data_IF_769252056312
#
_entry.id   IF_769252056312
#
_cell.length_a   1.000
_cell.length_b   1.000
_cell.length_c   1.000
_cell.angle_alpha   90.00
_cell.angle_beta   90.00
_cell.angle_gamma   90.00
#
_symmetry.space_group_name_H-M   'P 1'
#
loop_
_entity.id
_entity.type
_entity.pdbx_description
1 polymer ?
#
# COMPACT_ATOMS: atom_id res chain seq x y z
N UNK A 1 -26.29 25.09 3.20
CA UNK A 1 -25.38 23.62 2.97
C UNK A 1 -26.88 22.97 3.60
N UNK A 2 -27.23 21.71 2.74
CA UNK A 2 -27.55 20.44 3.83
C UNK A 2 -27.01 19.78 3.96
N UNK A 3 -26.45 19.21 4.75
CA UNK A 3 -25.70 18.03 4.70
C UNK A 3 -26.87 16.59 3.96
N UNK A 4 -26.10 16.19 2.94
CA UNK A 4 -26.47 14.78 2.06
C UNK A 4 -26.65 13.65 2.97
N UNK A 5 -27.16 13.93 3.99
CA UNK A 5 -27.22 12.60 4.56
C UNK A 5 -28.00 11.00 3.75
N UNK A 6 -26.60 10.43 3.83
CA UNK A 6 -27.00 9.24 2.65
C UNK A 6 -27.62 8.19 3.81
N UNK A 7 -29.34 7.89 3.28
CA UNK A 7 -29.54 7.14 4.08
C UNK A 7 -29.10 5.63 4.50
N UNK A 8 -28.76 5.68 5.65
CA UNK A 8 -27.83 4.07 5.42
C UNK A 8 -28.75 3.05 5.20
N UNK A 9 -28.46 2.23 4.35
CA UNK A 9 -29.20 0.95 3.99
C UNK A 9 -28.53 -0.54 5.39
N UNK A 10 -29.29 -1.56 5.06
CA UNK A 10 -29.07 -2.66 6.05
C UNK A 10 -27.58 -3.13 5.11
N UNK A 11 -27.42 -3.24 3.48
CA UNK A 11 -26.54 -3.56 2.68
C UNK A 11 -25.21 -2.32 2.92
N UNK A 12 -25.23 -1.37 3.24
CA UNK A 12 -24.27 -0.21 3.42
C UNK A 12 -23.84 -0.83 4.89
N UNK A 13 -24.27 -1.01 5.85
CA UNK A 13 -23.80 -1.70 7.18
C UNK A 13 -23.07 -2.91 7.20
N UNK A 14 -23.60 -3.74 6.49
CA UNK A 14 -22.87 -5.30 6.24
C UNK A 14 -21.14 -4.50 5.21
N UNK A 15 -21.36 -3.62 4.32
CA UNK A 15 -20.03 -3.16 3.48
C UNK A 15 -19.64 -2.23 4.65
N UNK A 16 -19.72 -2.08 5.26
CA UNK A 16 -19.08 -1.05 6.23
C UNK A 16 -18.64 -2.13 7.29
N UNK A 17 -18.82 -3.59 7.65
CA UNK A 17 -18.19 -4.34 8.57
C UNK A 17 -17.47 -5.27 7.57
N UNK A 18 -17.55 -5.46 6.69
CA UNK A 18 -16.73 -6.06 5.75
C UNK A 18 -15.73 -5.20 5.17
N UNK A 19 -15.28 -4.16 4.91
CA UNK A 19 -14.44 -3.42 4.99
C UNK A 19 -14.02 -2.86 6.47
N UNK A 20 -14.29 -3.10 7.25
CA UNK A 20 -13.80 -2.89 8.54
C UNK A 20 -12.89 -4.02 8.90
N UNK A 21 -12.80 -4.95 8.88
CA UNK A 21 -12.48 -6.53 8.50
C UNK A 21 -10.69 -6.18 7.95
N UNK A 22 -10.99 -6.33 7.01
CA UNK A 22 -10.53 -5.42 6.00
C UNK A 22 -8.96 -4.86 6.29
N UNK A 23 -9.52 -3.62 6.90
CA UNK A 23 -8.38 -2.46 7.40
C UNK A 23 -7.42 -2.96 8.81
N UNK A 24 -8.81 -3.56 9.39
CA UNK A 24 -7.94 -4.08 10.71
C UNK A 24 -6.60 -5.47 10.42
N UNK A 25 -6.96 -6.36 9.53
CA UNK A 25 -6.01 -7.34 8.94
C UNK A 25 -5.04 -6.36 8.44
N UNK A 26 -5.17 -5.37 7.50
CA UNK A 26 -4.64 -4.69 6.52
C UNK A 26 -3.40 -4.26 7.02
N UNK A 27 -4.19 -3.57 8.25
CA UNK A 27 -2.66 -2.91 9.29
C UNK A 27 -2.25 -3.62 10.15
N UNK A 28 -2.39 -4.77 10.60
CA UNK A 28 -1.93 -5.76 11.64
C UNK A 28 -0.99 -6.05 10.84
N UNK A 29 -0.82 -6.57 9.59
CA UNK A 29 -0.22 -6.92 9.08
C UNK A 29 0.90 -6.58 8.01
N UNK A 30 0.89 -5.42 8.13
CA UNK A 30 1.27 -4.22 7.36
C UNK A 30 1.49 -4.81 5.46
N UNK A 31 0.28 -4.82 5.06
CA UNK A 31 -0.25 -4.79 4.05
C UNK A 31 -0.49 -3.24 2.88
N UNK A 32 0.56 -3.38 2.03
CA UNK A 32 0.43 -2.56 1.18
C UNK A 32 -1.35 -2.39 0.48
N UNK A 33 -1.84 -1.21 1.48
CA UNK A 33 -3.24 -1.42 1.15
C UNK A 33 -3.49 -0.42 -0.20
N UNK A 34 -2.60 -0.02 -1.08
CA UNK A 34 -3.02 0.68 -2.39
C UNK A 34 -2.29 -0.84 -3.50
N UNK A 35 -1.64 -1.68 -2.68
CA UNK A 35 -1.62 -3.43 -3.26
C UNK A 35 -2.74 -3.48 -3.57
N UNK A 36 -3.62 -3.55 -2.03
CA UNK A 36 -5.10 -5.03 -2.27
C UNK A 36 -6.04 -3.96 -2.95
N UNK A 37 -6.15 -2.49 -2.93
CA UNK A 37 -7.30 -2.31 -3.59
C UNK A 37 -7.09 -2.27 -5.13
N UNK A 38 -5.48 -2.17 -5.82
CA UNK A 38 -5.56 -2.54 -7.36
C UNK A 38 -5.55 -3.84 -7.51
N UNK A 39 -4.76 -5.12 -6.30
CA UNK A 39 -5.68 -6.30 -6.76
C UNK A 39 -6.88 -6.48 -6.82
N UNK A 40 -7.92 -6.43 -5.73
CA UNK A 40 -9.04 -6.05 -5.86
C UNK A 40 -9.99 -5.31 -7.23
N UNK A 41 -9.50 -4.38 -8.08
CA UNK A 41 -10.09 -4.20 -8.83
C UNK A 41 -9.83 -4.49 -10.26
N UNK A 42 -8.01 -5.11 -10.40
CA UNK A 42 -8.09 -6.57 -11.19
C UNK A 42 -9.08 -7.47 -11.17
N UNK A 43 -9.25 -8.26 -10.07
CA UNK A 43 -10.13 -9.29 -10.12
C UNK A 43 -11.86 -8.64 -10.00
N UNK A 44 -12.26 -7.64 -9.95
CA UNK A 44 -13.61 -7.16 -10.20
C UNK A 44 -13.54 -6.82 -11.24
N UNK A 45 -12.70 -6.60 -12.61
CA UNK A 45 -13.14 -6.60 -13.74
C UNK A 45 -12.79 -7.84 -14.80
N UNK A 46 -11.74 -8.76 -14.26
CA UNK A 46 -11.63 -10.15 -14.46
C UNK A 46 -12.67 -11.26 -14.12
N UNK A 47 -13.67 -10.86 -13.44
CA UNK A 47 -14.98 -11.41 -12.68
C UNK A 47 -16.01 -11.40 -13.60
N UNK A 48 -16.32 -9.61 -13.87
CA UNK A 48 -17.15 -8.88 -14.92
C UNK A 48 -16.90 -9.36 -16.33
N UNK A 49 -15.81 -9.87 -16.79
CA UNK A 49 -15.66 -10.38 -17.72
C UNK A 49 -15.45 -11.87 -18.17
N UNK A 50 -15.67 -12.53 -17.24
CA UNK A 50 -15.94 -13.74 -17.13
C UNK A 50 -17.52 -14.08 -17.09
N UNK A 51 -17.94 -13.42 -16.58
CA UNK A 51 -19.56 -13.53 -15.92
C UNK A 51 -20.18 -12.90 -17.85
N UNK A 52 -19.88 -12.46 -18.18
CA UNK A 52 -20.51 -12.06 -19.78
C UNK A 52 -18.88 -11.53 -20.84
N UNK A 53 -18.29 -13.05 -21.59
CA UNK A 53 -17.04 -12.95 -22.14
C UNK A 53 -16.98 -12.06 -23.39
N UNK A 54 -18.12 -11.90 -23.79
CA UNK A 54 -18.75 -10.09 -25.15
C UNK A 54 -18.59 -9.27 -24.64
N UNK A 55 -18.29 -8.82 -23.40
CA UNK A 55 -18.34 -7.91 -22.72
C UNK A 55 -17.32 -6.82 -23.34
N UNK A 56 -17.23 -5.28 -23.72
CA UNK A 56 -16.30 -4.82 -24.45
C UNK A 56 -15.88 -3.81 -23.13
N UNK A 57 -14.74 -3.15 -23.15
CA UNK A 57 -14.23 -2.67 -22.44
C UNK A 57 -15.02 -1.13 -21.39
N UNK A 58 -16.13 -0.74 -22.39
CA UNK A 58 -17.07 0.50 -21.41
C UNK A 58 -17.87 0.09 -20.96
N UNK A 59 -18.56 -1.27 -20.99
CA UNK A 59 -19.08 -2.27 -20.17
C UNK A 59 -19.00 -2.81 -19.34
N UNK A 60 -17.26 -2.95 -18.89
CA UNK A 60 -17.10 -3.74 -17.57
C UNK A 60 -16.31 -2.48 -16.74
N UNK A 61 -16.47 -1.67 -17.77
CA UNK A 61 -15.86 0.00 -16.96
C UNK A 61 -17.36 0.31 -15.93
N UNK A 62 -18.25 0.53 -17.05
CA UNK A 62 -19.66 0.97 -16.13
C UNK A 62 -20.12 0.25 -14.96
N UNK A 63 -20.08 -1.46 -15.18
CA UNK A 63 -20.50 -2.13 -14.01
C UNK A 63 -19.44 -2.34 -13.02
N UNK A 64 -18.40 -1.92 -12.87
CA UNK A 64 -17.21 -2.13 -12.12
C UNK A 64 -16.80 -0.56 -11.41
N UNK A 65 -17.06 0.60 -12.24
CA UNK A 65 -17.07 2.02 -12.02
C UNK A 65 -15.35 1.83 -11.95
N UNK A 66 -14.82 1.52 -12.40
CA UNK A 66 -13.37 1.59 -12.80
C UNK A 66 -13.05 1.93 -14.20
N UNK A 67 -12.16 3.20 -14.23
CA UNK A 67 -11.85 3.74 -15.36
C UNK A 67 -11.44 2.83 -16.28
N UNK A 68 -12.50 2.97 -17.81
CA UNK A 68 -11.71 2.07 -18.90
C UNK A 68 -10.02 1.88 -19.40
N UNK A 69 -9.91 2.86 -19.03
CA UNK A 69 -8.15 2.92 -19.44
C UNK A 69 -7.53 2.01 -18.66
N UNK A 70 -8.03 1.81 -17.26
CA UNK A 70 -7.52 -0.07 -16.52
C UNK A 70 -7.62 -0.86 -16.51
N UNK A 71 -9.23 -0.82 -17.86
CA UNK A 71 -9.55 -2.39 -17.89
C UNK A 71 -9.01 -3.37 -18.78
N UNK A 72 -8.15 -2.88 -19.78
CA UNK A 72 -7.42 -3.98 -21.03
C UNK A 72 -5.80 -4.24 -19.82
N UNK A 73 -5.43 -3.21 -19.26
CA UNK A 73 -4.37 -3.83 -18.37
C UNK A 73 -4.82 -4.80 -17.64
N UNK A 74 -5.73 -4.63 -16.70
CA UNK A 74 -5.94 -5.93 -15.62
C UNK A 74 -6.32 -6.56 -16.28
N UNK A 75 -7.03 -7.11 -17.60
CA UNK A 75 -7.10 -8.27 -18.18
C UNK A 75 -5.85 -9.37 -18.77
N UNK A 76 -4.94 -8.51 -19.09
CA UNK A 76 -4.03 -8.95 -19.64
C UNK A 76 -2.76 -9.00 -19.06
N UNK A 77 -2.80 -8.03 -18.01
CA UNK A 77 -1.09 -8.64 -16.96
C UNK A 77 -1.65 -9.29 -16.02
N UNK A 78 -0.72 -10.41 -15.30
CA UNK A 78 -1.00 -11.39 -14.39
C UNK A 78 -0.33 -10.63 -13.04
N UNK A 79 0.13 -10.17 -12.96
CA UNK A 79 0.67 -9.14 -11.95
C UNK A 79 0.25 -7.35 -12.35
N UNK A 80 0.18 -6.67 -10.83
CA UNK A 80 -0.25 -5.28 -10.91
C UNK A 80 1.37 -4.58 -10.91
N UNK A 81 1.76 -3.37 -11.45
CA UNK A 81 2.78 -2.74 -11.10
C UNK A 81 2.07 -1.54 -10.28
N UNK A 82 2.66 -1.83 -9.21
CA UNK A 82 1.74 -0.51 -7.85
C UNK A 82 3.72 0.29 -7.77
N UNK A 83 3.19 1.71 -8.33
CA UNK A 83 3.92 2.70 -7.95
C UNK A 83 4.51 2.75 -6.35
N UNK A 84 5.51 2.53 -5.79
CA UNK A 84 6.15 2.73 -4.86
C UNK A 84 5.87 4.08 -3.82
N UNK A 85 5.37 4.00 -2.77
CA UNK A 85 5.05 4.41 -1.72
C UNK A 85 6.20 5.79 -1.45
N UNK A 86 5.91 7.31 -1.31
CA UNK A 86 6.85 8.18 -0.86
C UNK A 86 7.60 7.81 -0.17
N UNK A 87 7.13 7.18 1.00
CA UNK A 87 8.20 6.50 2.29
C UNK A 87 8.95 5.68 1.87
N UNK A 88 8.95 4.70 0.31
CA UNK A 88 9.72 3.73 0.16
C UNK A 88 10.53 4.55 -0.91
N UNK A 89 9.96 5.53 -1.66
CA UNK A 89 11.50 5.75 -2.55
C UNK A 89 11.85 7.44 -1.66
N UNK A 90 12.13 7.62 -0.63
CA UNK A 90 12.67 8.26 0.34
C UNK A 90 13.51 7.56 0.85
N UNK A 91 13.57 6.54 1.35
CA UNK A 91 14.09 5.15 1.64
C UNK A 91 15.47 4.70 0.50
N UNK A 92 14.93 4.60 -0.36
CA UNK A 92 15.49 4.30 -1.84
C UNK A 92 16.69 5.27 -1.90
N UNK A 93 16.61 6.58 -1.88
CA UNK A 93 17.22 7.80 -1.94
C UNK A 93 18.68 7.90 -0.77
N UNK A 94 17.87 7.27 0.77
CA UNK A 94 18.88 7.51 1.70
C UNK A 94 19.55 6.35 1.67
N UNK A 95 18.99 5.13 1.41
CA UNK A 95 19.98 4.48 0.61
C UNK A 95 21.30 4.69 -0.30
N UNK A 96 20.93 4.99 -1.52
CA UNK A 96 21.35 5.84 -2.45
C UNK A 96 22.64 6.39 -1.73
N UNK A 97 22.10 7.86 -0.84
CA UNK A 97 23.32 8.60 -0.14
C UNK A 97 24.13 8.03 0.28
N UNK A 98 24.17 6.74 1.25
CA UNK A 98 25.10 6.36 2.08
C UNK A 98 25.92 5.45 1.43
N UNK A 99 25.52 4.52 0.70
CA UNK A 99 26.01 4.00 -0.18
C UNK A 99 27.16 4.82 -1.18
N UNK A 100 26.82 6.00 -1.69
CA UNK A 100 28.11 7.31 -2.08
C UNK A 100 28.45 7.70 -1.75
N UNK A 101 28.05 8.08 -0.21
CA UNK A 101 29.28 8.35 0.72
C UNK A 101 29.29 7.50 1.62
N UNK A 102 29.78 6.42 1.29
CA UNK A 102 30.69 5.24 2.12
C UNK A 102 29.85 5.30 3.82
N UNK A 103 28.83 6.01 3.97
CA UNK A 103 28.01 5.91 5.61
C UNK A 103 26.95 4.89 5.74
N UNK A 104 26.22 5.47 7.14
CA UNK A 104 25.18 4.55 7.21
C UNK A 104 24.58 5.49 8.10
N UNK A 105 24.88 6.84 7.58
CA UNK A 105 24.12 8.04 8.58
C UNK A 105 23.79 9.30 7.60
N UNK A 106 22.66 9.90 7.73
CA UNK A 106 22.38 10.89 7.01
C UNK A 106 21.79 11.84 8.12
N UNK A 107 22.47 13.36 7.76
CA UNK A 107 21.89 14.11 8.96
C UNK A 107 20.52 14.67 8.66
N UNK A 108 19.58 15.01 9.63
CA UNK A 108 18.50 15.54 9.81
C UNK A 108 18.12 16.82 8.93
N UNK A 109 18.62 17.89 9.34
CA UNK A 109 18.79 19.06 8.70
C UNK A 109 20.17 19.49 7.95
N UNK A 110 19.70 20.71 7.62
CA UNK A 110 21.28 21.77 7.46
C UNK A 110 21.71 21.98 6.36
N UNK A 111 21.96 20.45 5.53
CA UNK A 111 22.39 20.17 4.11
C UNK A 111 21.47 20.26 2.90
N UNK A 112 21.66 20.87 1.35
CA UNK A 112 21.20 19.96 0.45
C UNK A 112 21.08 18.72 -0.05
N UNK A 113 21.23 17.67 0.88
CA UNK A 113 21.55 16.37 0.99
C UNK A 113 21.36 15.99 2.38
N UNK A 114 20.49 16.73 3.16
CA UNK A 114 19.82 16.58 4.25
C UNK A 114 18.69 15.50 4.12
N UNK A 115 18.12 14.73 5.37
CA UNK A 115 17.29 13.60 5.03
C UNK A 115 15.82 14.37 4.70
N UNK A 116 15.23 16.07 5.35
CA UNK A 116 14.41 16.88 5.19
C UNK A 116 14.65 17.00 3.82
N UNK A 117 15.88 17.41 3.01
CA UNK A 117 15.59 17.48 1.71
C UNK A 117 15.25 16.68 0.75
N UNK A 118 16.27 15.11 0.37
CA UNK A 118 15.00 14.37 0.13
C UNK A 118 13.77 13.80 0.41
N UNK A 119 13.29 13.74 1.15
CA UNK A 119 11.53 14.06 1.92
C UNK A 119 10.73 15.18 1.13
N UNK A 120 11.41 16.49 0.77
CA UNK A 120 10.64 17.65 0.27
C UNK A 120 11.20 17.15 -1.15
N UNK A 121 11.58 16.43 -2.19
CA UNK A 121 11.81 15.62 -3.02
C UNK A 121 10.57 14.65 -4.01
N UNK A 122 10.22 13.76 -2.57
CA UNK A 122 9.28 12.98 -2.91
C UNK A 122 8.04 13.12 -2.86
N UNK A 123 7.94 14.11 -1.27
CA UNK A 123 7.06 14.30 -0.58
C UNK A 123 6.60 15.72 -0.09
N UNK A 124 7.06 16.60 -0.88
CA UNK A 124 6.72 17.98 -0.76
C UNK A 124 4.96 18.11 -0.55
N UNK A 125 4.48 19.30 0.32
CA UNK A 125 2.92 19.20 0.96
C UNK A 125 2.10 18.47 0.76
N UNK A 126 2.65 16.98 1.27
CA UNK A 126 1.80 15.82 1.71
C UNK A 126 2.63 15.42 2.96
N UNK A 127 3.65 14.68 3.39
CA UNK A 127 4.11 13.93 4.12
C UNK A 127 5.46 14.99 4.65
N UNK A 128 5.14 14.96 6.22
CA UNK A 128 6.26 15.75 6.93
C UNK A 128 7.73 14.82 7.20
N UNK A 129 8.66 15.68 7.24
CA UNK A 129 9.89 14.61 7.35
C UNK A 129 10.00 13.51 8.27
N UNK A 130 9.35 13.86 9.66
CA UNK A 130 9.02 13.53 11.03
C UNK A 130 7.69 12.26 10.59
N UNK A 131 7.16 12.54 10.04
CA UNK A 131 6.07 11.58 9.81
C UNK A 131 6.50 10.65 8.78
N UNK A 132 7.26 10.72 7.65
CA UNK A 132 8.21 9.66 6.75
C UNK A 132 9.23 9.04 7.89
N UNK A 133 9.88 9.45 8.49
CA UNK A 133 10.96 8.68 9.59
C UNK A 133 10.48 7.93 10.92
N UNK A 134 9.04 8.10 11.04
CA UNK A 134 8.31 7.62 11.82
C UNK A 134 8.09 6.07 11.76
N UNK A 135 7.51 6.19 10.12
CA UNK A 135 7.43 4.59 9.57
C UNK A 135 8.51 4.40 9.19
N UNK A 136 9.31 4.77 8.61
CA UNK A 136 10.96 4.12 8.12
C UNK A 136 11.24 3.62 9.76
N UNK A 137 11.19 3.95 10.96
CA UNK A 137 11.59 3.69 12.11
C UNK A 137 10.66 2.42 12.55
N UNK A 138 9.45 2.85 12.10
CA UNK A 138 8.14 1.76 12.71
C UNK A 138 8.45 -0.05 11.99
N UNK A 139 8.90 0.80 10.39
CA UNK A 139 9.72 -0.36 9.63
C UNK A 139 10.73 -0.73 10.02
N UNK A 140 11.22 -0.48 11.20
CA UNK A 140 12.76 -0.93 11.42
C UNK A 140 14.08 -0.80 10.47
N UNK A 141 13.55 0.30 9.34
CA UNK A 141 14.49 0.80 8.40
C UNK A 141 15.79 1.89 9.10
N UNK A 142 14.89 2.62 9.58
CA UNK A 142 16.40 3.69 10.41
C UNK A 142 16.29 3.75 11.94
N UNK A 143 17.06 4.22 12.72
CA UNK A 143 17.00 4.87 13.60
C UNK A 143 17.40 6.33 14.20
N UNK A 144 16.86 6.92 14.72
CA UNK A 144 17.53 8.38 15.44
C UNK A 144 18.68 8.48 16.29
N UNK A 145 20.15 8.94 16.41
CA UNK A 145 20.57 8.78 16.74
C UNK A 145 21.09 10.30 16.67
N UNK A 146 20.72 11.32 17.19
CA UNK A 146 20.84 12.63 17.93
C UNK A 146 20.53 13.44 16.38
N UNK A 147 22.09 13.99 15.76
CA UNK A 147 22.04 15.09 14.86
C UNK A 147 21.58 14.41 13.46
N UNK A 148 21.41 12.55 13.72
CA UNK A 148 21.60 12.03 12.41
C UNK A 148 20.44 10.95 12.96
N UNK A 149 19.71 10.73 11.52
CA UNK A 149 19.25 9.60 11.07
C UNK A 149 20.27 8.44 10.52
N UNK A 150 20.58 6.82 10.90
CA UNK A 150 21.27 5.99 10.69
C UNK A 150 20.02 4.94 10.31
N UNK A 151 21.05 4.00 9.36
CA UNK A 151 20.32 2.93 8.80
C UNK A 151 20.23 1.70 9.77
N UNK A 152 19.63 1.25 9.91
CA UNK A 152 19.85 -0.23 10.91
C UNK A 152 20.30 -1.70 9.78
N UNK A 153 21.10 -1.77 9.94
CA UNK A 153 21.22 -3.46 9.66
C UNK A 153 20.05 -3.71 9.18
N UNK A 154 19.68 -4.45 8.02
CA UNK A 154 18.29 -5.55 8.09
C UNK A 154 18.64 -6.66 9.31
N UNK A 155 17.96 -6.90 10.75
CA UNK A 155 18.35 -6.90 11.86
C UNK A 155 16.62 -7.43 11.59
N UNK A 156 16.65 -8.65 11.96
CA UNK A 156 15.12 -9.77 12.48
C UNK A 156 13.37 -8.84 10.91
N UNK A 157 13.85 -8.02 10.56
CA UNK A 157 13.21 -7.24 9.51
C UNK A 157 12.64 -8.24 8.57
N UNK A 158 13.08 -8.86 7.77
CA UNK A 158 13.38 -9.76 7.19
C UNK A 158 12.05 -11.13 8.13
N UNK A 159 12.50 -11.42 9.62
CA UNK A 159 11.48 -12.37 10.26
C UNK A 159 10.36 -11.58 10.60
N UNK A 160 10.12 -9.97 10.81
CA UNK A 160 8.80 -9.59 10.66
C UNK A 160 7.97 -9.49 9.47
N UNK A 161 8.73 -9.22 8.27
CA UNK A 161 7.88 -9.47 7.33
C UNK A 161 7.73 -10.66 7.08
N UNK A 162 8.25 -11.78 7.06
CA UNK A 162 7.93 -13.08 6.65
C UNK A 162 7.19 -13.57 8.14
N UNK A 163 6.81 -13.30 9.02
CA UNK A 163 5.81 -13.66 10.59
C UNK A 163 4.72 -12.77 9.90
N UNK A 164 4.52 -11.44 9.16
CA UNK A 164 3.56 -11.24 8.63
C UNK A 164 2.78 -11.57 7.28
N UNK A 165 4.02 -11.85 6.20
CA UNK A 165 3.50 -12.89 5.01
C UNK A 165 2.79 -14.25 5.72
N UNK A 166 3.23 -14.81 6.34
CA UNK A 166 3.35 -16.13 7.07
C UNK A 166 1.34 -15.95 6.95
N UNK A 167 1.39 -15.00 8.34
CA UNK A 167 -0.32 -15.12 9.16
C UNK A 167 -0.74 -14.21 7.51
N UNK A 168 -0.62 -13.98 6.86
CA UNK A 168 -1.43 -13.21 5.46
C UNK A 168 -1.85 -15.13 4.85
N UNK A 169 -0.54 -16.05 4.93
CA UNK A 169 -1.22 -16.79 4.16
C UNK A 169 -1.97 -17.56 4.90
N UNK A 170 -2.04 -17.95 6.01
CA UNK A 170 -3.33 -17.94 7.13
C UNK A 170 -4.16 -17.61 7.02
N UNK A 171 -4.61 -16.06 7.22
CA UNK A 171 -5.67 -15.57 7.09
C UNK A 171 -6.34 -15.47 5.39
N UNK A 172 -5.61 -15.70 4.05
CA UNK A 172 -6.04 -15.57 3.28
C UNK A 172 -6.53 -16.69 2.71
N UNK A 173 -5.79 -18.13 3.28
CA UNK A 173 -6.41 -19.61 3.33
C UNK A 173 -8.04 -19.72 4.13
N UNK A 174 -7.28 -19.22 5.47
CA UNK A 174 -9.23 -19.25 6.25
C UNK A 174 -10.37 -18.48 5.22
N UNK A 175 -10.07 -16.94 4.91
CA UNK A 175 -11.02 -16.40 4.16
C UNK A 175 -11.36 -17.23 2.77
N UNK A 176 -10.64 -17.62 2.45
CA UNK A 176 -10.43 -18.74 0.84
C UNK A 176 -11.96 -19.67 1.39
N UNK A 177 -11.50 -20.57 2.61
CA UNK A 177 -12.27 -21.66 3.28
C UNK A 177 -13.27 -20.85 3.41
N UNK A 178 -13.41 -20.17 3.89
CA UNK A 178 -14.75 -19.95 4.47
C UNK A 178 -15.65 -19.17 3.79
N UNK A 179 -15.53 -18.69 2.26
CA UNK A 179 -16.34 -18.08 1.19
C UNK A 179 -16.32 -19.21 0.19
N UNK A 180 -15.81 -20.19 -0.25
CA UNK A 180 -15.49 -21.23 -0.83
C UNK A 180 -16.86 -21.53 -1.26
N UNK A 181 -17.95 -22.04 -0.11
CA UNK A 181 -19.28 -22.47 -0.19
C UNK A 181 -20.14 -21.54 -0.18
N UNK A 182 -19.83 -20.18 -0.31
CA UNK A 182 -20.87 -19.11 -0.20
C UNK A 182 -20.92 -18.41 -2.12
N UNK A 183 -20.01 -19.14 -2.97
CA UNK A 183 -19.96 -18.13 -3.98
C UNK A 183 -19.70 -19.81 -5.01
#
# INVERSE_FOLDING_TARGET
MKKNEVKMTLMNQEMSDIAKILALATLENNFSYKEFVEYYKMHMVREAKKEKKKSTVVEISARTGIDRRFIAPYLSSEKIYVKPSKVSRVYEDVVAYCNKNNTKKILKNENKNSFETICQKHANGSLTPKAIYTELWRLGKMKDVGTHYKLRKPLKSETRVAKATERMQEIGKAITEAVKDLI
#
